data_IF_300674996443
#
_entry.id   IF_300674996443
#
_cell.length_a   1.000
_cell.length_b   1.000
_cell.length_c   1.000
_cell.angle_alpha   90.00
_cell.angle_beta   90.00
_cell.angle_gamma   90.00
#
_symmetry.space_group_name_H-M   'P 1'
#
loop_
_entity.id
_entity.type
_entity.pdbx_description
1 polymer ?
#
# COMPACT_ATOMS: atom_id res chain seq x y z
N UNK A 1 -29.96 -23.84 2.02
CA UNK A 1 -29.75 -22.31 2.37
C UNK A 1 -28.83 -22.08 1.93
N UNK A 2 -28.09 -21.42 0.55
CA UNK A 2 -26.97 -21.76 -0.06
C UNK A 2 -26.35 -19.69 0.08
N UNK A 3 -25.62 -19.12 0.49
CA UNK A 3 -25.09 -18.16 0.52
C UNK A 3 -24.92 -17.99 -1.05
N UNK A 4 -25.18 -16.93 -1.72
CA UNK A 4 -25.25 -16.22 -2.92
C UNK A 4 -23.26 -15.98 -3.32
N UNK A 5 -22.76 -17.02 -3.71
CA UNK A 5 -21.70 -16.08 -4.06
C UNK A 5 -21.20 -15.35 -4.76
N UNK A 6 -22.04 -14.76 -5.46
CA UNK A 6 -21.97 -13.86 -6.49
C UNK A 6 -22.28 -12.58 -5.92
N UNK A 7 -23.12 -12.59 -4.59
CA UNK A 7 -23.30 -11.17 -3.94
C UNK A 7 -22.47 -11.22 -3.13
N UNK A 8 -21.52 -12.49 -2.07
CA UNK A 8 -20.54 -12.18 -1.17
C UNK A 8 -19.18 -11.74 -2.25
N UNK A 9 -19.00 -12.18 -3.24
CA UNK A 9 -17.99 -11.40 -4.52
C UNK A 9 -18.20 -9.91 -4.67
N UNK A 10 -19.07 -9.92 -4.83
CA UNK A 10 -19.97 -8.19 -5.49
C UNK A 10 -19.98 -7.40 -4.25
N UNK A 11 -20.52 -7.75 -3.24
CA UNK A 11 -19.99 -6.82 -2.27
C UNK A 11 -18.90 -6.44 -1.82
N UNK A 12 -17.52 -7.52 -1.60
CA UNK A 12 -16.12 -7.62 -1.30
C UNK A 12 -15.25 -6.55 -2.57
N UNK A 13 -16.01 -6.62 -3.56
CA UNK A 13 -15.33 -6.33 -4.55
C UNK A 13 -15.78 -4.89 -5.06
N UNK A 14 -16.64 -4.33 -4.47
CA UNK A 14 -17.34 -3.33 -4.65
C UNK A 14 -16.97 -1.95 -3.00
N UNK A 15 -16.48 -3.25 -2.18
CA UNK A 15 -15.97 -2.44 -1.08
C UNK A 15 -14.24 -2.05 -1.67
N UNK A 16 -13.62 -3.15 -2.00
CA UNK A 16 -12.75 -2.59 -2.27
C UNK A 16 -12.37 -1.45 -3.38
N UNK A 17 -13.11 -1.50 -4.41
CA UNK A 17 -13.12 -0.21 -5.51
C UNK A 17 -13.55 0.77 -4.89
N UNK A 18 -14.23 0.64 -3.89
CA UNK A 18 -15.16 2.11 -2.80
C UNK A 18 -13.68 2.70 -2.53
N UNK A 19 -12.75 1.67 -1.54
CA UNK A 19 -11.84 2.29 -1.01
C UNK A 19 -10.51 3.66 -2.08
N UNK A 20 -10.34 2.31 -2.78
CA UNK A 20 -9.16 2.31 -4.26
C UNK A 20 -9.80 3.77 -4.34
N UNK A 21 -10.81 3.77 -4.66
CA UNK A 21 -11.54 5.29 -5.20
C UNK A 21 -11.64 6.14 -4.97
N UNK A 22 -11.72 6.63 -3.42
CA UNK A 22 -11.61 7.38 -2.52
C UNK A 22 -10.36 7.93 -2.15
N UNK A 23 -8.90 6.63 -2.43
CA UNK A 23 -7.55 6.98 -2.02
C UNK A 23 -7.11 7.85 -3.34
N UNK A 24 -7.36 7.27 -4.45
CA UNK A 24 -7.07 7.90 -5.91
C UNK A 24 -7.94 9.25 -6.13
N UNK A 25 -8.95 9.24 -5.55
CA UNK A 25 -9.29 10.79 -5.44
C UNK A 25 -8.22 11.68 -4.58
N UNK A 26 -8.16 11.34 -3.54
CA UNK A 26 -7.35 12.30 -2.55
C UNK A 26 -6.01 12.41 -3.11
N UNK A 27 -5.37 11.35 -3.61
CA UNK A 27 -3.84 11.83 -4.74
C UNK A 27 -4.59 12.66 -6.08
N UNK A 28 -5.60 12.95 -6.80
CA UNK A 28 -5.73 13.50 -7.62
C UNK A 28 -5.57 15.18 -7.01
N UNK A 29 -6.07 15.41 -6.08
CA UNK A 29 -6.66 16.62 -5.24
C UNK A 29 -4.68 17.48 -5.05
N UNK A 30 -3.87 16.67 -4.38
CA UNK A 30 -2.76 17.21 -4.49
C UNK A 30 -1.72 17.38 -5.39
N UNK A 31 -1.62 15.99 -6.28
CA UNK A 31 -0.75 16.53 -7.37
C UNK A 31 -1.38 16.26 -8.92
N UNK A 32 -1.27 17.05 -9.75
CA UNK A 32 -1.46 16.78 -11.12
C UNK A 32 -1.28 16.15 -11.96
N UNK A 33 -2.14 15.31 -12.39
CA UNK A 33 -2.40 13.85 -12.91
C UNK A 33 -1.63 14.34 -14.69
N UNK A 34 -0.57 13.68 -14.38
CA UNK A 34 0.31 13.12 -15.48
C UNK A 34 0.00 12.01 -16.04
N UNK A 35 0.41 11.27 -17.24
CA UNK A 35 0.17 10.39 -17.94
C UNK A 35 0.51 9.14 -17.06
N UNK A 36 2.17 9.52 -16.66
CA UNK A 36 2.56 8.57 -15.80
C UNK A 36 3.44 8.54 -14.54
N UNK A 37 1.78 9.31 -14.29
CA UNK A 37 1.61 9.67 -12.52
C UNK A 37 1.49 8.21 -12.03
N UNK A 38 0.90 7.15 -12.47
CA UNK A 38 0.14 6.01 -12.02
C UNK A 38 1.61 4.90 -11.56
N UNK A 39 2.36 4.95 -12.72
CA UNK A 39 3.53 4.03 -12.80
C UNK A 39 4.54 4.29 -10.85
N UNK A 40 5.16 5.17 -10.37
CA UNK A 40 5.09 4.88 -8.86
C UNK A 40 4.06 4.24 -7.82
N UNK A 41 3.30 4.54 -7.63
CA UNK A 41 1.72 4.17 -6.88
C UNK A 41 1.65 2.48 -7.34
N UNK A 42 1.31 1.98 -8.49
CA UNK A 42 1.90 0.55 -8.67
C UNK A 42 2.77 0.02 -8.27
N UNK A 43 3.78 0.55 -8.34
CA UNK A 43 4.91 -0.22 -7.24
C UNK A 43 4.62 0.29 -6.30
N UNK A 44 4.41 0.87 -5.18
CA UNK A 44 4.57 0.99 -4.15
C UNK A 44 2.98 -0.17 -3.82
N UNK A 45 2.19 -0.02 -4.23
CA UNK A 45 0.95 -1.20 -4.13
C UNK A 45 1.42 -2.35 -3.97
N UNK A 46 2.45 -3.00 -5.15
CA UNK A 46 2.55 -4.20 -5.26
C UNK A 46 3.90 -4.67 -3.80
N UNK A 47 4.75 -3.45 -3.26
CA UNK A 47 5.34 -3.36 -2.59
C UNK A 47 4.37 -3.82 -0.80
N UNK A 48 3.37 -2.98 -0.76
CA UNK A 48 2.74 -2.86 0.40
C UNK A 48 1.83 -4.51 0.37
N UNK A 49 1.46 -4.91 -0.76
CA UNK A 49 0.91 -6.15 -0.57
C UNK A 49 2.03 -7.44 -0.21
N UNK A 50 2.91 -7.64 -0.76
CA UNK A 50 4.02 -7.97 -0.48
C UNK A 50 4.39 -8.23 1.09
N UNK A 51 4.51 -6.74 1.52
CA UNK A 51 5.29 -6.82 2.57
C UNK A 51 3.77 -7.11 4.19
N UNK A 52 2.81 -7.35 3.17
CA UNK A 52 1.38 -7.71 4.29
C UNK A 52 1.01 -8.93 3.83
N UNK A 53 1.07 -9.23 2.77
CA UNK A 53 0.65 -11.03 2.24
C UNK A 53 -0.12 -10.79 1.66
N UNK A 54 -0.44 -11.87 0.46
CA UNK A 54 -1.01 -12.25 -0.39
C UNK A 54 -2.65 -12.97 0.46
N UNK A 55 -3.66 -12.42 0.59
CA UNK A 55 -4.47 -13.22 1.46
C UNK A 55 -4.78 -12.93 2.58
N UNK A 56 -4.90 -11.76 2.95
CA UNK A 56 -5.06 -11.49 4.43
C UNK A 56 -4.89 -10.06 4.27
N UNK A 57 -5.98 -9.49 4.25
CA UNK A 57 -6.96 -7.94 3.93
C UNK A 57 -6.10 -7.41 5.05
N UNK A 58 -6.16 -7.74 6.75
CA UNK A 58 -5.70 -7.11 7.89
C UNK A 58 -4.69 -6.96 7.64
N UNK A 59 -3.36 -7.82 7.39
CA UNK A 59 -2.12 -7.42 7.23
C UNK A 59 -1.57 -6.75 6.16
N UNK A 60 -2.28 -6.67 5.17
CA UNK A 60 -1.96 -5.43 3.92
C UNK A 60 -2.61 -4.36 4.81
N UNK A 61 -3.66 -4.28 5.24
CA UNK A 61 -3.69 -2.89 5.86
C UNK A 61 -2.72 -1.63 6.92
N UNK A 62 -2.25 -2.78 7.92
CA UNK A 62 -1.12 -2.44 8.92
C UNK A 62 -0.08 -2.43 8.13
N UNK A 63 0.67 -3.19 6.80
CA UNK A 63 1.59 -2.99 5.96
C UNK A 63 1.61 -2.20 5.23
N UNK A 64 0.94 -1.35 4.84
CA UNK A 64 0.16 -0.34 4.08
C UNK A 64 0.42 1.15 5.15
N UNK A 65 -0.04 0.97 6.11
CA UNK A 65 -0.06 1.87 7.16
C UNK A 65 1.40 2.02 7.46
N UNK A 66 2.38 1.33 8.02
CA UNK A 66 3.49 0.99 8.17
C UNK A 66 4.25 1.88 6.90
N UNK A 67 4.05 1.32 5.71
CA UNK A 67 4.80 2.11 5.08
C UNK A 67 4.70 3.30 4.53
N UNK A 68 3.17 4.12 4.44
CA UNK A 68 2.82 5.46 4.69
C UNK A 68 3.54 6.05 5.68
N UNK A 69 3.72 5.84 6.81
CA UNK A 69 4.15 6.47 8.07
C UNK A 69 5.85 7.06 7.40
N UNK A 70 6.53 5.50 7.23
CA UNK A 70 7.73 5.84 6.79
C UNK A 70 8.10 6.37 5.88
N UNK A 71 7.32 6.27 4.60
CA UNK A 71 7.25 7.37 3.54
C UNK A 71 7.09 8.91 4.15
N UNK A 72 5.97 8.84 4.79
CA UNK A 72 5.71 10.69 5.61
C UNK A 72 7.21 11.17 6.50
N UNK A 73 7.90 9.95 7.21
CA UNK A 73 8.97 10.74 8.22
C UNK A 73 10.44 10.80 7.10
N UNK A 74 10.26 9.62 5.92
CA UNK A 74 11.29 10.43 5.27
C UNK A 74 11.12 11.77 4.36
N UNK A 75 9.51 11.84 4.00
CA UNK A 75 9.27 13.31 3.52
C UNK A 75 9.74 14.60 4.29
N UNK A 76 9.80 14.26 5.51
CA UNK A 76 9.87 15.55 6.70
C UNK A 76 11.05 15.96 6.47
N UNK A 77 12.58 14.65 6.46
CA UNK A 77 14.01 15.71 6.54
C UNK A 77 14.31 16.10 5.65
N UNK A 78 14.64 17.76 6.24
CA UNK A 78 14.83 18.99 5.68
C UNK A 78 16.29 18.35 4.70
N UNK A 79 16.30 18.62 3.66
CA UNK A 79 17.18 18.93 2.32
C UNK A 79 16.89 17.87 1.07
N UNK A 80 16.49 16.89 0.86
CA UNK A 80 16.82 16.11 -0.57
C UNK A 80 15.22 16.27 -1.13
N UNK A 81 14.84 16.38 -2.44
CA UNK A 81 14.11 16.44 -2.98
C UNK A 81 13.64 15.42 -3.37
N UNK A 82 12.02 15.80 -3.74
CA UNK A 82 10.97 14.74 -4.43
C UNK A 82 11.88 12.95 -4.74
N UNK A 83 12.75 13.21 -5.63
CA UNK A 83 13.50 11.88 -5.25
C UNK A 83 14.17 10.90 -4.61
N UNK A 84 14.81 11.57 -3.37
CA UNK A 84 14.91 11.00 -2.19
C UNK A 84 13.63 10.39 -1.83
N UNK A 85 12.16 10.52 -1.43
CA UNK A 85 11.47 10.22 -0.64
C UNK A 85 11.07 8.82 -1.27
N UNK A 86 11.15 8.43 -2.05
CA UNK A 86 10.92 7.70 -3.07
C UNK A 86 12.28 6.47 -2.44
N UNK A 87 13.18 6.83 -2.92
CA UNK A 87 14.42 5.82 -2.37
C UNK A 87 14.56 5.38 -0.68
N UNK A 88 13.74 6.32 0.14
CA UNK A 88 14.00 5.72 1.48
C UNK A 88 12.77 5.20 1.70
N UNK A 89 11.79 5.31 1.09
CA UNK A 89 10.55 4.71 1.29
C UNK A 89 11.08 3.10 0.89
N UNK A 90 11.77 3.03 -0.12
CA UNK A 90 12.30 1.51 -0.61
C UNK A 90 12.91 0.88 0.08
N UNK A 91 14.43 2.15 0.82
CA UNK A 91 15.24 1.34 1.59
C UNK A 91 14.95 0.80 3.01
N UNK A 92 13.42 1.48 4.03
CA UNK A 92 12.55 1.14 4.53
C UNK A 92 11.92 -0.11 4.75
N UNK A 93 11.08 -0.41 3.43
CA UNK A 93 10.92 -1.40 2.73
C UNK A 93 11.69 -3.09 2.59
N UNK A 94 13.48 -2.63 2.22
CA UNK A 94 14.65 -3.35 2.49
C UNK A 94 14.55 -3.54 4.06
N UNK A 95 14.65 -3.09 4.57
CA UNK A 95 14.84 -2.76 6.14
C UNK A 95 13.91 -3.79 7.59
N UNK A 96 12.70 -3.54 6.49
CA UNK A 96 11.32 -4.01 7.45
C UNK A 96 11.78 -5.58 6.73
N UNK A 97 11.52 -6.25 5.78
CA UNK A 97 12.54 -7.35 5.25
C UNK A 97 13.41 -7.92 5.58
N UNK A 98 14.82 -7.34 6.18
CA UNK A 98 15.31 -7.82 6.39
C UNK A 98 15.37 -8.08 8.18
N UNK A 99 14.62 -6.95 8.90
CA UNK A 99 14.13 -7.40 10.23
C UNK A 99 13.40 -8.36 10.58
N UNK A 100 12.48 -8.74 9.61
CA UNK A 100 11.22 -9.72 9.74
C UNK A 100 10.98 -10.11 8.53
N UNK A 101 11.47 -11.07 7.84
CA UNK A 101 11.39 -11.53 6.51
C UNK A 101 10.19 -12.26 5.87
N UNK A 102 9.09 -12.66 7.26
CA UNK A 102 7.86 -13.29 7.21
C UNK A 102 6.28 -11.79 6.95
N UNK A 103 7.04 -10.86 7.14
CA UNK A 103 5.28 -9.77 7.44
C UNK A 103 5.26 -9.93 8.47
N UNK A 104 4.77 -8.63 8.73
CA UNK A 104 4.02 -7.73 10.03
C UNK A 104 3.44 -9.58 10.53
N UNK A 105 2.90 -10.15 10.22
CA UNK A 105 1.74 -10.84 10.76
C UNK A 105 2.66 -12.50 10.64
N UNK A 106 3.64 -13.16 11.05
CA UNK A 106 4.38 -13.84 10.94
C UNK A 106 3.41 -15.05 11.71
N UNK A 107 2.70 -15.94 10.50
CA UNK A 107 2.35 -17.39 10.91
C UNK A 107 1.15 -17.74 10.18
N UNK A 108 1.54 -18.52 8.94
CA UNK A 108 1.06 -19.29 8.59
C UNK A 108 0.73 -20.71 9.86
N UNK A 109 -0.12 -20.77 10.08
CA UNK A 109 -0.52 -22.27 10.82
C UNK A 109 -1.93 -22.59 9.75
#
# INVERSE_FOLDING_TARGET
>A
VGIDLRHAYAVTFGLGAAVAGVAGGMIAMIQAITPTAGEPYTLQAFVVVILGGLGRVSATVVGGLVFGLVEAFGQSIPGSGSVFANAIAFGVMVLILVTRPQGLMGRLR
#
